data_IF_424447788483
#
_entry.id   IF_424447788483
#
_cell.length_a   1.000
_cell.length_b   1.000
_cell.length_c   1.000
_cell.angle_alpha   90.00
_cell.angle_beta   90.00
_cell.angle_gamma   90.00
#
_symmetry.space_group_name_H-M   'P 1'
#
loop_
_entity.id
_entity.type
_entity.pdbx_description
1 polymer ?
#
# COMPACT_ATOMS: atom_id res chain seq x y z
N UNK A 1 -21.46 -25.97 15.21
CA UNK A 1 -20.26 -27.23 15.38
C UNK A 1 -20.85 -28.55 14.72
N UNK A 2 -20.20 -29.10 13.65
CA UNK A 2 -19.00 -29.21 13.31
C UNK A 2 -18.72 -29.26 11.94
N UNK A 3 -17.83 -29.16 11.16
CA UNK A 3 -16.17 -29.51 11.67
C UNK A 3 -15.36 -29.59 10.54
N UNK A 4 -13.69 -29.50 10.51
CA UNK A 4 -12.67 -29.81 10.06
C UNK A 4 -12.25 -30.35 8.64
N UNK A 5 -11.45 -29.68 7.80
CA UNK A 5 -10.00 -30.58 7.99
C UNK A 5 -8.64 -29.79 7.71
N UNK A 6 -8.01 -29.68 8.42
CA UNK A 6 -6.45 -29.23 8.80
C UNK A 6 -5.78 -31.07 7.95
N UNK A 7 -4.45 -30.14 7.70
CA UNK A 7 -3.24 -31.26 7.04
C UNK A 7 -3.24 -31.39 5.69
N UNK A 8 -1.71 -31.30 4.93
CA UNK A 8 -0.16 -31.57 5.25
C UNK A 8 0.14 -31.23 4.22
N UNK A 9 1.54 -30.91 4.30
CA UNK A 9 3.42 -30.93 3.65
C UNK A 9 3.25 -31.25 3.02
N UNK A 10 4.35 -30.62 2.11
CA UNK A 10 5.74 -30.91 1.43
C UNK A 10 6.02 -30.12 0.22
N UNK A 11 7.51 -29.41 0.85
CA UNK A 11 8.53 -29.07 0.34
C UNK A 11 9.56 -29.90 -1.38
N UNK A 12 9.91 -29.01 -2.13
CA UNK A 12 10.81 -29.69 -3.00
C UNK A 12 12.04 -27.83 -3.15
N UNK A 13 13.37 -28.44 -3.30
CA UNK A 13 14.49 -27.67 -2.63
C UNK A 13 14.90 -26.29 -3.72
N UNK A 14 15.50 -25.37 -3.01
CA UNK A 14 15.91 -23.88 -3.33
C UNK A 14 17.57 -24.60 -4.01
N UNK A 15 17.80 -24.14 -5.34
CA UNK A 15 19.19 -23.60 -5.86
C UNK A 15 19.45 -22.06 -6.08
N UNK A 16 20.33 -21.77 -4.70
CA UNK A 16 21.35 -20.64 -4.57
C UNK A 16 22.88 -20.83 -4.85
N UNK A 17 23.25 -19.66 -5.87
CA UNK A 17 23.67 -19.63 -5.01
C UNK A 17 24.62 -18.27 -5.96
N UNK A 18 24.77 -16.76 -5.44
CA UNK A 18 25.60 -15.86 -5.98
C UNK A 18 25.06 -14.42 -5.01
N UNK A 19 25.70 -14.80 -3.68
CA UNK A 19 25.30 -13.36 -2.21
C UNK A 19 26.57 -12.43 -2.39
N UNK A 20 26.13 -10.77 -2.00
CA UNK A 20 27.10 -10.49 -1.47
C UNK A 20 26.53 -9.71 -0.03
N UNK A 21 27.12 -8.91 0.87
CA UNK A 21 26.69 -8.80 2.53
C UNK A 21 25.61 -8.33 3.10
N UNK A 22 25.39 -8.80 4.05
CA UNK A 22 24.05 -8.54 5.05
C UNK A 22 24.20 -7.04 5.32
N UNK A 23 22.78 -6.54 5.46
CA UNK A 23 22.01 -5.47 6.27
C UNK A 23 20.86 -4.74 5.62
N UNK A 24 20.12 -4.63 6.20
CA UNK A 24 18.43 -4.01 5.67
C UNK A 24 17.60 -4.82 4.77
N UNK A 25 16.52 -5.23 5.46
CA UNK A 25 15.56 -5.72 4.59
C UNK A 25 15.29 -5.41 3.24
N UNK A 26 16.60 -5.08 2.21
CA UNK A 26 16.19 -4.71 0.82
C UNK A 26 15.96 -6.06 0.08
N UNK A 27 14.79 -5.86 -0.68
CA UNK A 27 14.23 -6.21 -1.96
C UNK A 27 15.12 -6.63 -2.78
N UNK A 28 15.64 -7.84 -3.09
CA UNK A 28 16.54 -8.42 -4.04
C UNK A 28 16.60 -7.56 -5.60
N UNK A 29 17.70 -7.11 -5.88
CA UNK A 29 17.51 -5.98 -7.22
C UNK A 29 18.34 -6.64 -7.97
N UNK A 30 17.67 -6.62 -9.40
CA UNK A 30 17.91 -7.21 -10.58
C UNK A 30 18.33 -6.00 -11.26
N UNK A 31 19.63 -5.93 -12.44
CA UNK A 31 20.24 -5.30 -12.64
C UNK A 31 20.25 -5.94 -14.56
N UNK A 32 19.02 -5.36 -15.59
CA UNK A 32 18.68 -5.56 -16.50
C UNK A 32 20.01 -4.37 -17.54
N UNK A 33 20.23 -5.45 -18.25
CA UNK A 33 21.30 -4.70 -19.27
C UNK A 33 20.10 -4.55 -20.90
N UNK A 34 19.86 -3.46 -21.59
CA UNK A 34 19.53 -3.28 -22.71
C UNK A 34 20.39 -3.02 -23.62
N UNK A 35 20.35 -3.30 -24.61
CA UNK A 35 21.07 -2.97 -26.02
C UNK A 35 20.74 -1.65 -26.63
N UNK A 36 19.47 -1.58 -26.48
CA UNK A 36 18.29 -0.88 -27.01
C UNK A 36 18.30 0.80 -26.55
N UNK A 37 18.73 0.76 -25.04
CA UNK A 37 19.19 2.24 -24.52
C UNK A 37 19.83 2.59 -24.72
N UNK A 38 20.50 4.01 -24.68
CA UNK A 38 21.55 4.80 -24.76
C UNK A 38 21.89 5.63 -23.58
N UNK A 39 21.06 5.82 -23.18
CA UNK A 39 21.94 7.22 -22.06
C UNK A 39 20.01 6.67 -20.80
N UNK A 40 19.45 6.02 -20.62
CA UNK A 40 18.49 6.23 -20.10
C UNK A 40 18.60 5.09 -19.14
N UNK A 41 18.19 5.23 -17.67
CA UNK A 41 18.14 4.18 -16.79
C UNK A 41 16.95 4.28 -15.96
N UNK A 42 16.27 3.35 -15.51
CA UNK A 42 14.85 3.35 -14.97
C UNK A 42 14.80 2.25 -13.70
N UNK A 43 14.47 2.38 -12.85
CA UNK A 43 14.17 1.50 -11.58
C UNK A 43 12.47 0.95 -11.09
N UNK A 44 12.13 -0.08 -11.47
CA UNK A 44 10.72 0.06 -10.72
C UNK A 44 11.22 -1.29 -9.76
N UNK A 45 9.71 -1.84 -9.38
CA UNK A 45 9.48 -2.80 -8.68
C UNK A 45 8.30 -3.95 -9.27
N UNK A 46 9.13 -5.14 -8.94
CA UNK A 46 7.73 -6.50 -10.00
C UNK A 46 8.25 -7.37 -9.14
N UNK A 47 7.47 -7.61 -8.36
CA UNK A 47 6.86 -8.16 -7.26
C UNK A 47 7.76 -8.16 -6.17
N UNK A 48 8.46 -9.04 -5.41
CA UNK A 48 9.60 -8.66 -4.44
C UNK A 48 10.89 -8.43 -4.53
N UNK A 49 11.04 -8.06 -6.24
CA UNK A 49 12.66 -7.49 -6.56
C UNK A 49 12.09 -6.05 -7.30
N UNK A 50 13.55 -5.13 -6.95
CA UNK A 50 13.84 -4.04 -7.47
C UNK A 50 14.79 -4.11 -9.08
N UNK A 51 14.05 -4.38 -9.98
CA UNK A 51 14.64 -3.72 -11.79
C UNK A 51 15.11 -2.86 -12.18
N UNK A 52 16.63 -2.90 -12.03
CA UNK A 52 16.79 -1.44 -12.74
C UNK A 52 17.78 -2.12 -14.18
N UNK A 53 16.84 -1.14 -14.75
CA UNK A 53 17.58 -1.11 -16.28
C UNK A 53 18.31 -0.18 -16.93
N UNK A 54 19.28 -0.52 -17.42
CA UNK A 54 20.39 0.33 -17.60
C UNK A 54 20.76 -0.39 -19.16
N UNK A 55 21.96 0.87 -19.69
CA UNK A 55 22.80 0.47 -21.19
C UNK A 55 23.34 -0.39 -21.22
N UNK A 56 23.43 -1.40 -22.30
CA UNK A 56 24.48 -2.67 -22.18
C UNK A 56 26.14 -1.76 -22.53
N UNK A 57 26.28 -0.52 -22.43
CA UNK A 57 27.62 -0.39 -22.50
C UNK A 57 27.95 0.51 -21.65
N UNK A 58 27.43 0.99 -20.53
CA UNK A 58 27.45 1.51 -19.53
C UNK A 58 28.45 0.87 -18.36
N UNK A 59 29.57 1.87 -18.08
CA UNK A 59 31.21 1.08 -17.47
C UNK A 59 30.29 0.42 -16.05
N UNK A 60 31.07 -0.03 -15.42
CA UNK A 60 30.68 -0.79 -14.03
C UNK A 60 30.31 0.30 -13.14
N UNK A 61 31.17 1.50 -12.94
CA UNK A 61 31.51 2.97 -12.15
C UNK A 61 30.04 3.32 -12.38
N UNK A 62 29.74 3.63 -13.26
CA UNK A 62 28.69 4.38 -14.18
C UNK A 62 27.50 3.70 -13.64
N UNK A 63 27.34 2.54 -13.52
CA UNK A 63 26.41 1.34 -13.16
C UNK A 63 26.28 1.58 -11.61
N UNK A 64 27.29 1.64 -11.03
CA UNK A 64 27.26 1.39 -9.44
C UNK A 64 26.71 2.92 -9.14
N UNK A 65 27.05 3.99 -9.77
CA UNK A 65 26.61 5.28 -9.41
C UNK A 65 25.15 5.43 -9.84
N UNK A 66 24.69 5.18 -10.85
CA UNK A 66 22.91 5.19 -11.41
C UNK A 66 22.28 4.21 -10.42
N UNK A 67 22.73 2.91 -10.55
CA UNK A 67 22.08 2.01 -9.41
C UNK A 67 21.61 2.47 -8.29
N UNK A 68 22.64 2.83 -7.59
CA UNK A 68 22.23 3.71 -5.87
C UNK A 68 20.75 4.93 -6.57
N UNK A 69 21.79 5.76 -7.38
CA UNK A 69 20.32 6.96 -7.26
C UNK A 69 19.05 6.33 -7.42
N UNK A 70 19.17 5.43 -8.55
CA UNK A 70 17.83 4.80 -8.96
C UNK A 70 16.97 4.46 -7.70
N UNK A 71 17.60 3.56 -6.73
CA UNK A 71 17.46 2.53 -5.43
C UNK A 71 17.03 4.04 -4.33
N UNK A 72 17.71 5.20 -4.47
CA UNK A 72 17.42 5.47 -3.42
C UNK A 72 16.00 6.75 -3.99
N UNK A 73 15.75 6.99 -5.16
CA UNK A 73 14.55 7.45 -5.36
C UNK A 73 13.84 6.58 -5.54
N UNK A 74 13.68 5.60 -5.81
CA UNK A 74 12.22 4.75 -5.40
C UNK A 74 12.20 4.47 -4.37
N UNK A 75 13.16 4.29 -2.98
CA UNK A 75 12.51 4.31 -2.19
C UNK A 75 11.82 5.16 -1.58
N UNK A 76 12.51 6.56 -2.06
CA UNK A 76 11.57 7.99 -1.22
C UNK A 76 10.53 7.94 -2.05
N UNK A 77 10.47 7.54 -3.34
CA UNK A 77 9.09 7.36 -3.67
C UNK A 77 8.33 6.20 -3.09
N UNK A 78 8.46 5.45 -2.39
CA UNK A 78 7.92 4.52 -1.71
C UNK A 78 7.65 5.10 0.39
N UNK A 79 8.58 5.94 0.56
CA UNK A 79 8.83 6.17 1.91
C UNK A 79 7.33 7.25 1.63
N UNK A 80 7.64 8.03 0.52
CA UNK A 80 6.39 9.35 0.24
C UNK A 80 5.28 8.69 0.62
N UNK A 81 4.68 7.50 -0.38
CA UNK A 81 3.72 6.39 -0.07
C UNK A 81 3.27 6.09 1.04
N UNK A 82 4.35 5.90 1.76
CA UNK A 82 3.97 4.66 3.45
C UNK A 82 3.98 6.60 4.10
N UNK A 83 3.01 6.88 4.40
CA UNK A 83 1.99 7.87 5.42
C UNK A 83 2.85 7.05 6.72
N UNK A 84 3.38 7.82 7.53
CA UNK A 84 3.55 7.81 9.17
C UNK A 84 2.22 8.17 9.78
N UNK A 85 2.28 7.54 11.04
CA UNK A 85 1.01 7.82 11.62
C UNK A 85 0.38 9.43 12.12
N UNK A 86 1.61 10.53 12.33
CA UNK A 86 1.68 11.73 12.34
C UNK A 86 1.12 12.77 10.92
N UNK A 87 1.98 11.85 10.08
CA UNK A 87 0.82 12.37 8.51
C UNK A 87 -0.19 12.16 8.49
N UNK A 88 -0.65 10.51 9.32
CA UNK A 88 -1.88 10.55 8.62
C UNK A 88 -2.89 11.15 9.84
N UNK A 89 -2.45 11.70 11.03
CA UNK A 89 -3.43 12.48 12.04
C UNK A 89 -3.27 13.80 11.45
N UNK A 90 -2.61 14.65 11.21
CA UNK A 90 -2.76 15.64 10.31
C UNK A 90 -3.84 15.98 8.70
N UNK A 91 -3.12 14.66 8.15
CA UNK A 91 -4.23 14.41 6.74
C UNK A 91 -5.75 14.17 8.13
N UNK A 92 -6.07 13.63 8.36
CA UNK A 92 -7.75 13.59 8.97
C UNK A 92 -7.79 14.58 10.07
N UNK A 93 -7.03 15.67 10.08
CA UNK A 93 -7.69 17.06 11.02
C UNK A 93 -7.95 17.77 9.32
N UNK A 94 -7.18 17.96 8.81
CA UNK A 94 -7.49 18.38 7.21
C UNK A 94 -8.89 17.98 6.47
N UNK A 95 -8.85 16.88 6.43
CA UNK A 95 -10.10 16.55 6.46
C UNK A 95 -11.07 16.54 7.07
N UNK A 96 -11.06 16.84 8.30
CA UNK A 96 -12.43 17.31 9.63
C UNK A 96 -12.56 18.74 9.33
N UNK A 97 -11.60 19.58 8.61
CA UNK A 97 -11.43 21.02 8.31
C UNK A 97 -12.36 21.03 7.31
N UNK A 98 -11.99 20.52 6.34
CA UNK A 98 -12.41 20.39 5.12
C UNK A 98 -14.25 20.04 5.05
N UNK A 99 -14.36 18.77 4.94
CA UNK A 99 -15.74 17.97 5.17
C UNK A 99 -16.24 18.19 5.93
N UNK A 100 -16.19 18.31 7.59
CA UNK A 100 -16.77 17.86 8.91
C UNK A 100 -16.78 19.65 9.53
N UNK A 101 -17.10 20.58 8.82
CA UNK A 101 -16.25 21.96 9.80
C UNK A 101 -14.95 21.99 11.05
N UNK A 102 -14.23 20.60 10.76
CA UNK A 102 -13.80 20.38 12.01
C UNK A 102 -13.95 19.34 13.22
N UNK A 103 -15.13 19.22 13.16
CA UNK A 103 -15.89 18.90 14.20
C UNK A 103 -15.66 17.69 14.49
N UNK A 104 -15.16 16.26 13.42
CA UNK A 104 -14.75 15.32 13.92
C UNK A 104 -13.35 15.11 14.25
N UNK A 105 -13.01 14.99 15.44
CA UNK A 105 -11.56 15.27 16.01
C UNK A 105 -11.54 14.44 16.52
N UNK A 106 -10.77 13.62 15.93
CA UNK A 106 -9.79 12.19 17.02
C UNK A 106 -8.87 12.38 17.69
N UNK A 107 -8.64 11.91 18.74
CA UNK A 107 -7.80 11.45 19.91
C UNK A 107 -6.36 11.29 19.18
N UNK A 108 -6.69 10.39 18.37
CA UNK A 108 -5.62 9.43 17.43
C UNK A 108 -5.93 8.75 16.69
N UNK A 109 -5.14 8.46 15.22
CA UNK A 109 -5.16 7.81 14.26
C UNK A 109 -3.91 7.61 13.87
N UNK A 110 -3.81 5.96 13.83
CA UNK A 110 -2.42 5.52 13.36
C UNK A 110 -2.60 3.96 12.43
N UNK A 111 -1.83 3.96 11.78
CA UNK A 111 -1.54 2.24 11.13
C UNK A 111 -1.94 1.36 12.16
N UNK A 112 -2.33 -0.02 11.35
CA UNK A 112 -2.28 -1.21 12.25
C UNK A 112 -2.16 -2.30 11.24
N UNK A 113 -1.23 -3.36 11.79
CA UNK A 113 -1.11 -4.45 11.16
C UNK A 113 -1.96 -5.50 11.33
N UNK A 114 -2.93 -5.66 11.85
CA UNK A 114 -3.85 -6.57 12.87
C UNK A 114 -5.21 -6.39 11.96
N UNK A 115 -5.23 -5.58 11.65
CA UNK A 115 -6.62 -5.74 10.65
C UNK A 115 -6.48 -6.04 9.12
N UNK A 116 -7.04 -7.38 9.27
CA UNK A 116 -7.09 -8.10 8.02
C UNK A 116 -8.33 -8.19 7.22
N UNK A 117 -9.72 -7.94 8.27
CA UNK A 117 -11.11 -7.89 7.65
C UNK A 117 -11.88 -6.33 6.99
N UNK A 118 -10.98 -5.56 7.33
CA UNK A 118 -11.46 -4.22 7.55
C UNK A 118 -10.53 -3.42 7.41
N UNK A 119 -10.78 -1.89 6.49
CA UNK A 119 -9.75 -1.00 5.88
C UNK A 119 -9.82 -0.27 7.38
N UNK A 120 -10.29 0.08 7.98
CA UNK A 120 -10.37 1.13 9.03
C UNK A 120 -11.23 0.69 10.15
N UNK A 121 -11.13 1.37 11.50
CA UNK A 121 -11.93 1.42 12.43
C UNK A 121 -11.96 2.53 13.50
N UNK A 122 -12.99 2.95 13.90
CA UNK A 122 -13.33 4.04 14.86
C UNK A 122 -13.57 2.97 16.22
N UNK A 123 -13.48 4.08 17.20
CA UNK A 123 -13.93 4.06 18.83
C UNK A 123 -14.09 5.23 19.10
N UNK A 124 -15.31 5.34 19.07
CA UNK A 124 -15.74 6.84 19.03
C UNK A 124 -16.00 7.67 20.35
N UNK A 125 -15.35 6.54 21.49
CA UNK A 125 -15.75 6.58 23.10
C UNK A 125 -14.34 7.30 23.78
N UNK A 126 -13.25 6.94 22.85
CA UNK A 126 -11.81 7.40 23.06
C UNK A 126 -11.49 8.39 21.61
N UNK A 127 -12.20 8.60 20.74
CA UNK A 127 -11.92 8.95 19.50
C UNK A 127 -10.60 8.65 19.16
N UNK A 128 -10.04 7.20 18.98
CA UNK A 128 -9.40 6.84 18.59
C UNK A 128 -9.55 5.81 17.07
N UNK A 129 -8.95 6.41 15.71
CA UNK A 129 -8.94 5.72 14.48
C UNK A 129 -7.92 5.15 14.37
N UNK A 130 -8.23 3.42 13.75
CA UNK A 130 -7.20 2.76 12.95
C UNK A 130 -7.48 2.56 11.90
N UNK A 131 -6.28 3.09 10.98
CA UNK A 131 -6.32 1.92 9.54
C UNK A 131 -5.24 0.84 9.17
N UNK A 132 -5.97 0.20 8.43
CA UNK A 132 -5.18 -1.08 8.01
C UNK A 132 -3.96 -0.60 7.09
N UNK A 133 -2.71 -1.15 7.56
CA UNK A 133 -1.58 -1.22 6.84
C UNK A 133 -1.93 -1.76 5.24
N UNK A 134 -2.46 -2.31 5.17
CA UNK A 134 -3.15 -2.87 3.73
C UNK A 134 -3.30 -1.34 2.86
N UNK A 135 -3.83 -0.89 3.31
CA UNK A 135 -4.16 0.85 2.60
C UNK A 135 -2.27 1.75 1.97
N UNK A 136 -1.93 1.36 2.56
CA UNK A 136 -0.10 1.79 2.43
C UNK A 136 0.17 1.31 0.97
N UNK A 137 0.14 2.41 -0.09
CA UNK A 137 0.53 2.53 -1.37
C UNK A 137 -0.73 2.51 -1.94
N UNK A 138 -1.76 1.93 -1.71
CA UNK A 138 -3.25 2.97 -2.54
C UNK A 138 -3.18 3.87 -2.79
N UNK A 139 -3.82 4.43 -3.97
CA UNK A 139 -4.35 5.72 -4.52
C UNK A 139 -4.69 7.14 -2.93
N UNK A 140 -4.25 7.81 -2.98
CA UNK A 140 -4.60 9.05 -2.04
C UNK A 140 -6.08 9.00 -2.02
N UNK A 141 -6.39 9.58 -2.54
CA UNK A 141 -7.90 9.31 -2.62
C UNK A 141 -9.01 8.54 -1.88
N UNK A 142 -8.68 7.18 -1.97
CA UNK A 142 -8.64 5.93 -1.51
C UNK A 142 -8.94 6.12 0.50
N UNK A 143 -7.18 6.06 0.51
CA UNK A 143 -7.25 6.90 2.08
C UNK A 143 -7.86 7.40 2.57
N UNK A 144 -8.14 8.57 2.01
CA UNK A 144 -8.47 10.06 2.46
C UNK A 144 -10.22 9.33 2.76
N UNK A 145 -10.33 8.54 1.62
CA UNK A 145 -12.33 7.88 1.71
C UNK A 145 -12.57 7.37 3.55
N UNK A 146 -11.49 6.42 3.34
CA UNK A 146 -11.43 5.48 4.57
C UNK A 146 -11.02 6.01 6.06
N UNK A 147 -10.35 7.42 6.27
CA UNK A 147 -10.43 8.69 7.08
C UNK A 147 -11.53 9.10 6.93
N UNK A 148 -12.07 9.99 6.11
CA UNK A 148 -13.52 10.66 6.42
C UNK A 148 -14.21 9.44 6.45
N UNK A 149 -14.98 8.21 6.07
CA UNK A 149 -15.41 7.20 6.64
C UNK A 149 -15.51 6.99 8.40
N UNK A 150 -14.24 7.15 9.13
CA UNK A 150 -14.00 6.69 10.23
C UNK A 150 -14.17 7.96 11.04
N UNK A 151 -13.92 9.07 10.79
CA UNK A 151 -14.00 10.41 11.18
C UNK A 151 -15.45 10.80 10.97
N UNK A 152 -16.38 10.09 10.25
CA UNK A 152 -18.01 10.25 10.26
C UNK A 152 -18.88 9.69 11.21
N UNK A 153 -17.90 8.30 12.19
CA UNK A 153 -18.57 7.45 13.35
C UNK A 153 -17.85 8.89 14.27
N UNK A 154 -17.35 9.39 14.62
CA UNK A 154 -17.01 10.39 15.57
C UNK A 154 -18.46 11.42 15.77
N UNK A 155 -18.86 11.39 14.53
CA UNK A 155 -20.37 12.18 14.76
C UNK A 155 -21.67 11.57 14.17
N UNK A 156 -21.66 10.39 13.78
CA UNK A 156 -23.19 9.50 13.87
C UNK A 156 -22.45 7.79 13.45
N UNK A 157 -23.18 7.24 14.81
CA UNK A 157 -22.85 6.11 14.79
C UNK A 157 -23.37 4.90 13.50
N UNK A 158 -23.12 4.34 13.24
CA UNK A 158 -23.74 3.24 12.23
C UNK A 158 -23.60 3.95 11.11
N UNK A 159 -24.33 3.51 10.04
CA UNK A 159 -24.35 3.75 8.30
C UNK A 159 -25.36 4.02 7.54
N UNK A 160 -26.30 4.53 8.94
CA UNK A 160 -27.95 5.14 8.28
C UNK A 160 -28.21 6.55 7.84
N UNK A 161 -29.17 7.08 7.20
CA UNK A 161 -28.97 8.42 6.18
C UNK A 161 -27.89 9.59 6.66
N UNK A 162 -28.22 10.04 7.84
CA UNK A 162 -27.42 10.72 8.19
C UNK A 162 -25.77 10.39 8.33
N UNK A 163 -25.52 9.21 8.23
CA UNK A 163 -23.96 8.75 8.19
C UNK A 163 -23.91 9.19 6.54
N UNK A 164 -24.73 8.30 5.83
CA UNK A 164 -24.11 8.74 4.23
C UNK A 164 -24.18 10.46 3.52
N UNK A 165 -25.22 10.96 4.17
CA UNK A 165 -25.23 12.14 3.96
C UNK A 165 -23.77 13.08 4.37
N UNK A 166 -23.32 12.90 5.42
CA UNK A 166 -22.05 13.14 5.86
C UNK A 166 -20.53 12.54 4.99
N UNK A 167 -21.17 11.67 4.08
CA UNK A 167 -19.85 10.92 2.99
C UNK A 167 -20.31 11.41 1.58
N UNK A 168 -21.48 11.97 1.18
CA UNK A 168 -21.34 12.89 0.07
C UNK A 168 -20.78 14.42 0.12
N UNK A 169 -20.88 14.73 1.19
CA UNK A 169 -19.28 15.80 1.21
C UNK A 169 -18.15 15.15 0.52
N UNK A 170 -17.27 14.36 0.42
CA UNK A 170 -15.71 13.86 0.12
C UNK A 170 -16.72 13.49 -1.72
N UNK A 171 -15.83 14.31 -2.57
CA UNK A 171 -16.62 14.45 -3.92
C UNK A 171 -15.98 13.00 -4.92
N UNK A 172 -14.94 12.15 -4.01
CA UNK A 172 -14.31 10.59 -4.32
C UNK A 172 -14.83 9.48 -3.89
N UNK A 173 -16.25 9.65 -2.97
CA UNK A 173 -16.83 8.45 -2.33
C UNK A 173 -17.15 7.18 -3.27
N UNK A 174 -18.12 7.63 -3.81
CA UNK A 174 -18.22 5.97 -4.86
C UNK A 174 -16.83 5.60 -5.60
N UNK A 175 -16.18 6.39 -6.65
CA UNK A 175 -14.87 5.83 -7.06
C UNK A 175 -14.29 4.85 -5.87
N UNK A 176 -14.19 5.66 -4.70
CA UNK A 176 -12.91 4.98 -3.82
C UNK A 176 -13.76 3.39 -3.33
N UNK A 177 -15.09 3.64 -2.88
CA UNK A 177 -15.93 2.08 -2.96
C UNK A 177 -15.31 1.05 -3.99
N UNK A 178 -15.83 1.72 -4.98
CA UNK A 178 -15.45 0.79 -6.18
C UNK A 178 -14.11 0.09 -6.17
N UNK A 179 -12.94 1.04 -5.89
CA UNK A 179 -11.59 0.23 -5.74
C UNK A 179 -11.34 -0.39 -4.31
N UNK A 180 -12.07 -0.16 -3.30
CA UNK A 180 -11.82 -0.92 -2.29
C UNK A 180 -12.35 -2.58 -2.36
N UNK A 181 -14.13 -2.60 -3.18
CA UNK A 181 -14.85 -3.44 -3.78
C UNK A 181 -13.78 -4.67 -4.91
N UNK A 182 -13.12 -3.74 -5.66
CA UNK A 182 -12.38 -4.00 -6.96
C UNK A 182 -10.88 -4.94 -5.92
N UNK A 183 -10.44 -4.70 -4.85
CA UNK A 183 -9.41 -5.25 -4.19
C UNK A 183 -9.91 -6.11 -3.14
N UNK A 184 -10.74 -6.21 -2.84
CA UNK A 184 -11.54 -7.43 -2.23
C UNK A 184 -11.88 -8.35 -3.38
N UNK A 185 -12.67 -8.04 -4.19
CA UNK A 185 -13.01 -9.25 -5.33
C UNK A 185 -11.61 -9.99 -6.16
N UNK A 186 -10.78 -9.39 -6.43
CA UNK A 186 -9.21 -9.93 -6.65
C UNK A 186 -8.65 -10.59 -5.68
N UNK A 187 -8.40 -10.09 -4.77
CA UNK A 187 -8.42 -11.02 -3.66
C UNK A 187 -8.77 -12.60 -3.65
N UNK A 188 -10.03 -12.62 -4.30
CA UNK A 188 -10.94 -13.77 -4.24
C UNK A 188 -10.97 -14.65 -6.00
N UNK A 189 -10.05 -14.27 -6.92
CA UNK A 189 -10.31 -14.71 -8.18
C UNK A 189 -9.15 -15.11 -8.14
N UNK A 190 -9.21 -16.83 -8.73
CA UNK A 190 -8.34 -17.73 -8.90
C UNK A 190 -7.16 -17.35 -9.85
N UNK A 191 -5.98 -17.36 -9.31
CA UNK A 191 -4.81 -16.67 -10.01
C UNK A 191 -4.41 -17.28 -11.09
N UNK A 192 -5.18 -17.06 -12.25
CA UNK A 192 -5.33 -17.57 -13.49
C UNK A 192 -4.54 -17.62 -14.50
N UNK A 193 -3.27 -17.50 -14.11
CA UNK A 193 -1.93 -17.03 -14.75
C UNK A 193 -0.88 -18.00 -14.56
N UNK A 194 -1.13 -19.42 -14.89
CA UNK A 194 0.27 -20.06 -15.08
C UNK A 194 0.04 -20.94 -16.06
N UNK A 195 -0.48 -20.63 -17.15
CA UNK A 195 -0.70 -21.19 -18.55
C UNK A 195 -0.04 -20.43 -19.49
N UNK A 196 0.72 -20.19 -19.91
CA UNK A 196 1.45 -20.45 -21.35
C UNK A 196 2.94 -20.52 -21.47
N UNK A 197 3.29 -21.73 -21.65
CA UNK A 197 4.55 -22.00 -21.94
C UNK A 197 4.58 -22.95 -22.97
N UNK A 198 4.36 -22.23 -24.13
CA UNK A 198 4.85 -23.16 -25.53
C UNK A 198 6.61 -23.09 -25.98
#
# INVERSE_FOLDING_TARGET
MPADPLHRAGKPQRSTTSQPPSGSGASPIEVRRSARRRRTVSAYREGDRTVVLIPARMSEAEEQRWVTVMLDKLAAQESKRLLGDAELSERAERLSAQYFDGRARPTSVRWVTNQNTRWGSCTPSEGSIRLSHRLQGMPEYVVDYVLVHELAHLLVPGHGPRFWRLLEAYPRTERARGYLEGVVAADRLPHLLAARDE
#
